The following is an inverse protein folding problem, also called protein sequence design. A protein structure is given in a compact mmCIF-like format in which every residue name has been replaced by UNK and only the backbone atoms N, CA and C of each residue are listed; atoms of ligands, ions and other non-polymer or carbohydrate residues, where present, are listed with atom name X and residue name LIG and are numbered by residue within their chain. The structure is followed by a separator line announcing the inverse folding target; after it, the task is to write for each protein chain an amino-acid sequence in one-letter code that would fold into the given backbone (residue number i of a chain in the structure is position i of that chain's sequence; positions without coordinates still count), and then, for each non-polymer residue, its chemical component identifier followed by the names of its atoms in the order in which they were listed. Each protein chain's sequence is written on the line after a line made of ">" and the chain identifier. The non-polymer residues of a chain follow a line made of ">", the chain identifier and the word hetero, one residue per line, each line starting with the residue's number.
data_IF_760217652790
#
_entry.id   IF_760217652790
#
_cell.length_a   1.000
_cell.length_b   1.000
_cell.length_c   1.000
_cell.angle_alpha   90.00
_cell.angle_beta   90.00
_cell.angle_gamma   90.00
#
_symmetry.space_group_name_H-M   'P 1'
#
loop_
_entity.id
_entity.type
_entity.pdbx_description
1 polymer ?
#
# COMPACT_ATOMS: atom_id res chain seq x y z
N UNK A 1 49.05 -16.16 22.88
CA UNK A 1 47.92 -16.78 22.62
C UNK A 1 49.01 -17.97 21.57
N UNK A 2 48.37 -19.29 22.06
CA UNK A 2 49.25 -20.40 20.76
C UNK A 2 47.80 -20.51 19.72
N UNK A 3 48.34 -20.03 18.33
CA UNK A 3 48.20 -20.51 17.50
C UNK A 3 48.32 -21.66 16.95
N UNK A 4 47.49 -22.57 15.98
CA UNK A 4 48.23 -23.22 14.97
C UNK A 4 49.65 -22.58 14.25
N UNK A 5 50.36 -23.04 13.85
CA UNK A 5 52.02 -22.52 13.65
C UNK A 5 51.35 -22.62 12.08
N UNK A 6 50.86 -23.07 11.31
CA UNK A 6 50.64 -22.82 10.11
C UNK A 6 49.84 -21.64 9.78
N UNK A 7 49.50 -20.09 10.76
CA UNK A 7 48.85 -19.39 10.41
C UNK A 7 49.14 -18.51 11.11
N UNK A 8 50.06 -17.18 10.77
CA UNK A 8 50.70 -16.06 10.59
C UNK A 8 49.83 -15.10 10.38
N UNK A 9 49.32 -14.18 11.31
CA UNK A 9 48.81 -13.25 11.31
C UNK A 9 49.64 -11.62 10.15
N UNK A 10 50.95 -11.67 9.85
CA UNK A 10 51.88 -11.25 9.29
C UNK A 10 51.65 -11.42 7.57
N UNK A 11 51.56 -12.68 7.47
CA UNK A 11 51.81 -12.86 6.11
C UNK A 11 50.15 -12.76 5.30
N UNK A 12 50.42 -11.98 3.87
CA UNK A 12 49.12 -11.48 3.31
C UNK A 12 48.52 -12.69 2.67
N UNK A 13 49.11 -13.78 2.09
CA UNK A 13 48.97 -15.11 1.17
C UNK A 13 47.99 -15.90 2.57
N UNK A 14 48.51 -15.70 3.94
CA UNK A 14 47.76 -16.57 4.98
C UNK A 14 46.45 -15.58 5.22
N UNK A 15 46.68 -14.49 5.51
CA UNK A 15 45.20 -13.37 5.59
C UNK A 15 44.49 -13.79 4.22
N UNK A 16 44.92 -13.62 3.14
CA UNK A 16 44.10 -14.37 1.67
C UNK A 16 43.31 -15.54 1.54
N UNK A 17 43.98 -17.03 2.31
CA UNK A 17 43.84 -18.12 2.44
C UNK A 17 42.71 -18.52 3.46
N UNK A 18 42.70 -17.50 4.66
CA UNK A 18 41.80 -17.32 5.57
C UNK A 18 40.58 -16.50 5.12
N UNK A 19 40.84 -15.96 4.41
CA UNK A 19 39.69 -15.05 3.86
C UNK A 19 38.38 -15.80 2.66
N UNK A 20 39.30 -16.63 1.61
CA UNK A 20 39.34 -17.24 1.28
C UNK A 20 38.31 -18.81 1.45
N UNK A 21 38.75 -19.05 2.68
CA UNK A 21 38.30 -20.20 3.25
C UNK A 21 36.35 -20.04 3.86
N UNK A 22 36.46 -18.81 4.08
CA UNK A 22 35.39 -18.16 4.76
C UNK A 22 34.35 -17.53 3.84
N UNK A 23 34.66 -17.25 2.20
CA UNK A 23 34.10 -17.06 1.38
C UNK A 23 33.61 -18.69 1.07
N UNK A 24 34.41 -19.06 0.83
CA UNK A 24 33.80 -20.80 0.60
C UNK A 24 32.81 -21.37 1.58
N UNK A 25 32.93 -20.92 3.08
CA UNK A 25 32.33 -21.61 4.13
C UNK A 25 30.74 -20.76 3.71
N UNK A 26 30.63 -19.55 3.54
CA UNK A 26 29.41 -18.77 2.77
C UNK A 26 28.53 -19.19 1.88
N UNK A 27 29.54 -19.88 0.98
CA UNK A 27 28.67 -20.20 -0.58
C UNK A 27 28.41 -21.85 -0.39
N UNK A 28 28.61 -22.15 1.16
CA UNK A 28 28.05 -23.83 1.32
C UNK A 28 26.61 -23.71 1.97
N UNK A 29 26.78 -22.63 3.16
CA UNK A 29 25.50 -22.57 3.97
C UNK A 29 25.14 -20.93 3.61
N UNK A 30 25.24 -20.15 2.58
CA UNK A 30 24.81 -19.10 2.51
C UNK A 30 23.65 -19.64 1.34
N UNK A 31 22.85 -18.51 1.41
CA UNK A 31 21.60 -18.50 0.04
C UNK A 31 21.85 -17.29 -0.59
N UNK A 32 21.35 -17.22 -2.28
CA UNK A 32 21.30 -16.55 -3.12
C UNK A 32 20.40 -15.62 -2.75
N UNK A 33 20.93 -14.30 -2.58
CA UNK A 33 19.95 -13.27 -2.40
C UNK A 33 19.87 -12.15 -3.21
N UNK A 34 18.86 -11.26 -3.39
CA UNK A 34 19.37 -9.86 -4.26
C UNK A 34 19.74 -8.85 -3.72
N UNK A 35 20.54 -7.95 -3.47
CA UNK A 35 21.16 -6.94 -3.00
C UNK A 35 20.25 -6.11 -4.30
N UNK A 36 19.60 -4.52 -3.44
CA UNK A 36 19.15 -3.51 -4.35
C UNK A 36 19.83 -2.49 -3.61
N UNK A 37 20.53 -1.45 -4.37
CA UNK A 37 21.08 -0.72 -3.80
C UNK A 37 20.19 0.75 -3.73
N UNK A 38 19.43 1.67 -2.71
CA UNK A 38 18.79 2.86 -2.41
C UNK A 38 19.12 3.99 -3.43
N UNK A 39 18.49 3.69 -4.70
CA UNK A 39 18.95 5.57 -5.06
C UNK A 39 18.01 6.63 -4.50
N UNK A 40 18.55 7.89 -4.13
CA UNK A 40 17.67 8.70 -3.81
C UNK A 40 17.93 10.02 -4.59
N UNK A 41 16.31 10.40 -4.86
CA UNK A 41 16.15 11.33 -6.58
C UNK A 41 16.37 12.64 -6.04
N UNK A 42 15.64 13.09 -4.75
CA UNK A 42 15.40 14.64 -4.31
C UNK A 42 15.59 14.21 -2.97
N UNK A 43 15.93 15.33 -2.10
CA UNK A 43 16.47 15.67 -1.04
C UNK A 43 16.24 17.03 -0.94
N UNK A 44 14.47 17.51 -0.18
CA UNK A 44 14.43 18.68 0.00
C UNK A 44 14.74 18.93 1.82
N UNK A 45 15.99 19.53 1.23
CA UNK A 45 16.96 20.07 2.56
C UNK A 45 16.33 21.28 3.91
N UNK A 46 15.24 21.82 2.53
CA UNK A 46 14.65 23.00 4.08
C UNK A 46 13.49 22.29 4.61
N UNK A 47 12.19 21.35 4.00
CA UNK A 47 11.46 21.19 4.63
C UNK A 47 11.73 19.78 5.41
N UNK A 48 12.47 19.53 5.45
CA UNK A 48 13.22 17.56 6.21
C UNK A 48 12.30 16.99 5.63
N UNK A 49 11.60 17.28 4.43
CA UNK A 49 10.56 16.24 4.15
C UNK A 49 10.53 14.75 3.86
N UNK A 50 10.24 13.15 4.00
CA UNK A 50 10.34 12.38 3.15
C UNK A 50 11.38 12.36 1.58
N UNK A 51 12.15 11.24 1.88
CA UNK A 51 12.83 10.96 0.50
C UNK A 51 12.60 10.29 0.09
N UNK A 52 11.69 10.53 -1.33
CA UNK A 52 11.43 9.33 -2.55
C UNK A 52 12.62 8.52 -2.60
N UNK A 53 12.83 6.98 -2.65
CA UNK A 53 13.30 6.21 -2.67
C UNK A 53 12.80 5.12 -4.14
N UNK A 54 13.69 5.19 -4.74
CA UNK A 54 13.97 4.03 -5.87
C UNK A 54 15.53 3.01 -5.97
N UNK A 55 14.72 1.87 -6.67
CA UNK A 55 15.73 0.75 -6.51
C UNK A 55 15.89 0.06 -8.27
N UNK A 56 16.73 0.69 -8.77
CA UNK A 56 16.90 0.35 -10.36
C UNK A 56 17.40 -0.77 -10.24
N UNK A 57 18.26 -1.26 -9.46
CA UNK A 57 19.02 -2.19 -9.71
C UNK A 57 19.25 -3.27 -8.63
N UNK A 58 19.48 -4.88 -9.47
CA UNK A 58 19.50 -6.02 -8.15
C UNK A 58 20.78 -6.54 -8.93
N UNK A 59 21.51 -6.84 -7.15
CA UNK A 59 22.65 -7.51 -7.86
C UNK A 59 22.49 -9.24 -6.70
N UNK A 60 22.50 -9.98 -7.89
CA UNK A 60 22.64 -11.70 -6.84
C UNK A 60 23.87 -11.56 -6.05
N UNK A 61 23.44 -11.81 -5.03
CA UNK A 61 25.01 -11.84 -3.76
C UNK A 61 24.33 -13.02 -2.85
N UNK A 62 25.33 -14.15 -2.29
CA UNK A 62 25.73 -15.24 -1.53
C UNK A 62 25.95 -14.51 -0.24
N UNK A 63 24.64 -14.53 0.92
CA UNK A 63 24.89 -14.18 2.22
C UNK A 63 24.13 -15.30 3.16
N UNK A 64 24.74 -15.45 4.38
CA UNK A 64 24.44 -16.96 5.24
C UNK A 64 23.53 -15.94 6.22
N UNK A 65 22.08 -16.35 6.90
CA UNK A 65 21.63 -15.75 7.54
C UNK A 65 21.58 -16.64 8.75
N UNK A 66 21.98 -15.66 9.55
CA UNK A 66 22.69 -15.94 11.24
C UNK A 66 21.12 -16.33 11.90
N UNK A 67 20.31 -16.17 11.76
CA UNK A 67 19.20 -15.92 12.43
C UNK A 67 17.89 -17.03 11.83
N UNK A 68 18.36 -18.07 12.04
CA UNK A 68 17.34 -19.84 11.47
C UNK A 68 16.67 -20.23 13.02
N UNK A 69 17.47 -20.06 14.31
CA UNK A 69 16.95 -20.50 15.16
C UNK A 69 16.05 -19.87 15.85
N UNK A 70 14.69 -19.71 15.92
CA UNK A 70 13.99 -18.41 16.90
C UNK A 70 14.24 -18.92 18.09
N UNK A 71 14.39 -17.62 18.88
CA UNK A 71 13.59 -17.23 20.38
C UNK A 71 14.81 -17.43 21.19
N UNK A 72 15.64 -15.98 20.95
CA UNK A 72 16.58 -15.52 22.04
C UNK A 72 15.44 -14.13 21.96
N UNK A 73 14.29 -14.16 22.79
CA UNK A 73 13.38 -12.81 22.76
C UNK A 73 14.16 -12.13 23.35
N UNK A 74 14.36 -10.64 21.92
CA UNK A 74 13.83 -9.94 22.20
C UNK A 74 12.41 -9.24 22.48
N UNK A 75 12.09 -9.76 23.57
CA UNK A 75 10.58 -9.92 24.26
C UNK A 75 10.15 -8.89 23.66
N UNK A 76 8.96 -8.80 23.16
CA UNK A 76 7.68 -7.91 23.03
C UNK A 76 8.04 -6.61 23.48
N UNK A 77 8.67 -5.67 23.14
CA UNK A 77 8.97 -4.13 23.16
C UNK A 77 8.05 -3.19 23.34
N UNK A 78 7.24 -2.98 24.59
CA UNK A 78 6.20 -2.39 24.61
C UNK A 78 6.70 -1.19 24.66
N UNK A 79 6.27 -0.46 23.01
CA UNK A 79 6.19 0.73 23.10
C UNK A 79 5.06 1.70 23.69
N UNK A 80 5.60 2.57 23.72
CA UNK A 80 4.28 3.58 24.32
C UNK A 80 3.13 3.81 23.68
N UNK A 81 3.26 3.09 22.26
CA UNK A 81 1.96 2.96 21.72
C UNK A 81 1.43 1.28 21.39
N UNK A 82 1.64 0.66 21.40
CA UNK A 82 1.29 -0.92 21.53
C UNK A 82 2.53 -1.49 21.47
N UNK A 83 1.82 -3.13 21.31
CA UNK A 83 2.94 -4.45 21.02
C UNK A 83 3.47 -4.32 19.51
N UNK A 84 4.33 -3.93 18.89
CA UNK A 84 5.25 -4.48 17.65
C UNK A 84 6.05 -5.42 17.17
N UNK A 85 5.74 -6.51 16.68
CA UNK A 85 6.30 -6.97 16.47
C UNK A 85 7.04 -6.88 14.96
N UNK A 86 8.02 -6.74 15.27
CA UNK A 86 8.82 -6.78 13.79
C UNK A 86 10.27 -8.05 13.55
N UNK A 87 10.12 -8.28 12.56
CA UNK A 87 10.28 -9.68 11.67
C UNK A 87 11.84 -8.54 11.84
N UNK A 88 13.42 -9.13 12.68
CA UNK A 88 14.38 -8.72 12.44
C UNK A 88 15.69 -10.01 11.87
N UNK A 89 16.47 -9.88 10.92
CA UNK A 89 17.26 -10.60 9.99
C UNK A 89 18.40 -10.23 10.32
N UNK A 90 19.45 -11.36 10.50
CA UNK A 90 21.15 -11.07 10.53
C UNK A 90 21.69 -11.88 9.16
N UNK A 91 21.81 -11.10 8.25
CA UNK A 91 22.69 -11.51 7.27
C UNK A 91 24.33 -11.61 7.24
N UNK A 92 25.07 -12.23 6.81
CA UNK A 92 26.58 -12.06 6.62
C UNK A 92 26.60 -12.73 5.21
N UNK A 93 27.43 -11.69 5.08
CA UNK A 93 28.50 -11.62 3.58
C UNK A 93 29.44 -11.26 3.66
N UNK A 94 30.33 -11.98 2.52
CA UNK A 94 31.78 -11.82 2.60
C UNK A 94 32.32 -10.43 2.31
N UNK A 95 33.63 -9.48 2.64
CA UNK A 95 33.63 -8.36 2.24
C UNK A 95 35.03 -8.47 0.78
N UNK A 96 35.11 -9.64 0.40
CA UNK A 96 35.75 -10.15 -0.87
C UNK A 96 34.43 -10.30 -1.71
N UNK A 97 33.65 -10.87 -1.47
CA UNK A 97 32.60 -11.19 -2.65
C UNK A 97 31.81 -10.02 -2.92
N UNK A 98 31.58 -9.04 -2.10
CA UNK A 98 30.79 -7.82 -2.09
C UNK A 98 31.79 -7.15 -3.10
N UNK A 99 33.14 -6.54 -2.65
CA UNK A 99 33.89 -5.99 -3.53
C UNK A 99 33.60 -6.19 -5.00
N UNK A 100 33.90 -7.48 -5.08
CA UNK A 100 33.61 -8.42 -6.59
C UNK A 100 32.65 -7.99 -7.40
N UNK A 101 31.42 -7.79 -6.96
CA UNK A 101 29.81 -7.84 -7.41
C UNK A 101 29.66 -6.37 -7.39
N UNK A 102 29.59 -6.50 -6.52
CA UNK A 102 29.48 -4.97 -6.37
C UNK A 102 30.18 -3.12 -6.44
N UNK A 103 31.28 -3.52 -5.81
CA UNK A 103 31.96 -2.51 -5.56
C UNK A 103 32.63 -1.92 -7.29
N UNK A 104 32.52 -2.82 -7.51
CA UNK A 104 33.18 -2.74 -9.40
C UNK A 104 32.28 -2.06 -9.90
N UNK A 105 31.19 -2.07 -9.56
CA UNK A 105 29.96 -1.65 -10.71
C UNK A 105 29.13 -0.68 -10.45
N UNK A 106 29.79 -0.08 -8.76
CA UNK A 106 29.04 1.08 -8.32
C UNK A 106 30.10 2.25 -8.09
N UNK A 107 30.70 2.88 -9.34
CA UNK A 107 31.26 3.56 -9.53
C UNK A 107 31.38 4.96 -8.68
N UNK A 108 30.63 5.22 -7.78
CA UNK A 108 30.26 6.60 -6.91
C UNK A 108 30.96 6.50 -5.44
N UNK A 109 31.73 7.63 -5.55
CA UNK A 109 32.96 7.79 -4.85
C UNK A 109 33.04 6.83 -3.17
N UNK A 110 32.17 6.34 -2.97
CA UNK A 110 31.92 5.90 -1.09
C UNK A 110 31.30 4.60 -1.04
N UNK A 111 31.32 3.94 -2.01
CA UNK A 111 30.54 2.52 -2.05
C UNK A 111 31.52 1.19 -1.83
N UNK A 112 32.18 1.81 -0.47
CA UNK A 112 33.34 0.37 -0.10
C UNK A 112 32.57 -0.72 0.73
N UNK A 113 31.39 -0.27 1.31
CA UNK A 113 30.05 -1.44 1.91
C UNK A 113 28.92 -1.27 1.52
N UNK A 114 28.47 -2.48 1.97
CA UNK A 114 26.63 -1.87 1.85
C UNK A 114 26.18 -0.95 3.14
N UNK A 115 25.54 0.40 2.41
CA UNK A 115 25.31 1.73 2.98
C UNK A 115 23.37 0.90 3.96
N UNK A 116 23.31 1.64 4.87
CA UNK A 116 22.24 1.38 5.62
C UNK A 116 20.85 1.97 4.72
N UNK A 117 19.95 1.62 4.95
CA UNK A 117 18.79 1.77 4.16
C UNK A 117 18.67 1.02 2.61
N UNK A 118 19.44 0.30 2.38
CA UNK A 118 19.71 -0.37 1.02
C UNK A 118 18.62 -1.74 1.21
N UNK A 119 17.94 -2.46 0.18
CA UNK A 119 17.14 -3.57 0.78
C UNK A 119 17.66 -5.08 0.05
N UNK A 120 17.54 -5.73 0.31
CA UNK A 120 17.91 -7.31 0.51
C UNK A 120 16.35 -8.12 -0.29
N UNK A 121 16.49 -8.64 -1.13
CA UNK A 121 15.24 -9.46 -1.54
C UNK A 121 15.40 -10.53 -1.36
N UNK A 122 14.72 -11.41 -0.45
CA UNK A 122 14.80 -13.16 -0.32
C UNK A 122 13.94 -14.36 -0.96
N UNK A 123 14.11 -14.74 -2.33
CA UNK A 123 13.45 -15.44 -2.77
C UNK A 123 12.90 -16.26 -2.20
N UNK A 124 13.04 -17.35 -1.65
CA UNK A 124 12.21 -18.27 -0.49
C UNK A 124 11.25 -17.51 0.29
N UNK A 125 11.27 -16.65 0.74
CA UNK A 125 9.97 -15.93 1.39
C UNK A 125 9.48 -14.91 0.79
N UNK A 126 10.12 -14.70 -0.36
CA UNK A 126 9.21 -13.45 -1.03
C UNK A 126 9.03 -11.86 -0.25
N UNK A 127 10.27 -11.62 0.27
CA UNK A 127 10.18 -10.56 1.49
C UNK A 127 11.26 -9.51 1.00
N UNK A 128 11.29 -8.50 1.37
CA UNK A 128 12.20 -7.63 1.45
C UNK A 128 12.42 -7.36 2.90
N UNK A 129 14.08 -6.72 3.15
CA UNK A 129 14.38 -6.79 4.24
C UNK A 129 15.61 -5.76 4.05
N UNK A 130 15.20 -4.41 5.11
CA UNK A 130 15.85 -3.24 4.72
C UNK A 130 17.15 -3.08 5.94
N UNK A 131 18.41 -2.90 5.47
CA UNK A 131 19.54 -2.69 6.46
C UNK A 131 19.36 -1.61 7.38
N UNK A 132 19.24 -1.95 8.82
CA UNK A 132 19.55 -0.95 9.21
C UNK A 132 20.47 -0.44 9.84
N UNK A 133 21.75 -1.42 9.87
CA UNK A 133 22.89 -0.93 10.82
C UNK A 133 23.70 -2.27 9.76
N UNK A 134 25.40 -1.69 9.73
CA UNK A 134 25.82 -2.62 9.18
C UNK A 134 27.32 -2.74 9.87
N UNK A 135 27.81 -3.60 11.06
CA UNK A 135 28.63 -4.00 11.63
C UNK A 135 29.37 -3.69 10.63
N UNK A 136 30.67 -3.06 11.19
CA UNK A 136 31.85 -3.68 10.18
C UNK A 136 33.56 -3.26 11.29
N UNK A 137 33.11 -2.85 12.63
CA UNK A 137 33.94 -2.47 13.54
C UNK A 137 33.67 -3.12 15.39
N UNK A 138 33.28 -3.96 14.97
CA UNK A 138 33.53 -4.86 16.68
C UNK A 138 33.99 -6.05 16.76
N UNK A 139 34.91 -6.92 17.43
CA UNK A 139 35.54 -6.16 18.14
C UNK A 139 37.39 -7.24 17.95
N UNK A 140 38.49 -6.24 17.84
CA UNK A 140 39.84 -7.01 17.85
C UNK A 140 40.15 -8.30 17.90
N UNK A 141 40.23 -9.03 16.68
CA UNK A 141 40.60 -9.98 16.25
C UNK A 141 42.46 -9.90 16.04
N UNK A 142 43.21 -10.47 16.53
CA UNK A 142 44.18 -10.18 16.55
C UNK A 142 45.14 -10.15 15.03
N UNK A 143 43.94 -10.90 13.98
CA UNK A 143 44.06 -10.03 12.37
C UNK A 143 43.46 -8.70 12.54
N UNK A 144 43.86 -7.67 11.92
CA UNK A 144 43.69 -6.64 11.81
C UNK A 144 42.74 -6.17 10.99
N UNK A 145 41.66 -6.96 10.21
CA UNK A 145 40.85 -6.37 9.84
C UNK A 145 39.75 -7.67 9.93
N UNK A 146 38.39 -7.58 10.25
CA UNK A 146 37.33 -8.40 9.73
C UNK A 146 37.06 -9.17 8.38
N UNK A 147 37.27 -10.07 7.73
CA UNK A 147 36.51 -10.34 6.59
C UNK A 147 35.21 -11.03 6.29
N UNK A 148 34.63 -10.65 6.96
CA UNK A 148 32.98 -10.38 6.63
C UNK A 148 32.00 -9.07 7.32
N UNK A 149 31.11 -8.81 6.81
CA UNK A 149 30.40 -7.73 6.74
C UNK A 149 28.96 -8.09 7.73
N UNK A 150 28.24 -7.96 8.89
CA UNK A 150 26.78 -8.63 9.48
C UNK A 150 26.02 -7.09 9.41
N UNK A 151 24.91 -7.31 8.52
CA UNK A 151 23.97 -6.83 8.23
C UNK A 151 22.90 -7.12 9.04
N UNK A 152 21.90 -6.04 10.13
CA UNK A 152 21.35 -6.36 10.43
C UNK A 152 19.77 -5.64 9.91
N UNK A 153 18.78 -6.30 9.22
CA UNK A 153 17.81 -5.97 8.63
C UNK A 153 16.13 -5.70 9.15
N UNK A 154 15.72 -5.32 8.89
CA UNK A 154 14.18 -4.88 9.33
C UNK A 154 13.74 -5.55 8.16
N UNK A 155 12.43 -6.29 8.69
CA UNK A 155 11.31 -6.00 7.01
C UNK A 155 11.27 -4.87 6.79
N UNK A 156 11.01 -4.92 5.35
CA UNK A 156 10.76 -3.76 4.90
C UNK A 156 9.24 -3.17 4.89
N UNK A 157 8.99 -2.17 4.96
CA UNK A 157 7.72 -1.40 4.48
C UNK A 157 7.53 -0.69 3.47
N UNK A 158 6.59 -0.48 3.04
CA UNK A 158 6.67 -0.11 1.86
C UNK A 158 5.77 1.42 1.75
N UNK A 159 6.36 2.32 1.45
CA UNK A 159 5.87 3.95 1.13
C UNK A 159 6.18 4.31 -0.04
N UNK A 160 5.40 4.01 -1.17
CA UNK A 160 5.53 4.81 -2.47
C UNK A 160 6.74 4.71 -2.93
N UNK A 161 7.65 3.46 -2.71
CA UNK A 161 8.62 3.34 -3.37
C UNK A 161 8.89 2.99 -4.71
N UNK A 162 9.78 3.90 -5.57
CA UNK A 162 9.58 2.94 -7.13
C UNK A 162 10.91 1.34 -7.17
N UNK A 163 10.26 0.79 -7.71
CA UNK A 163 11.30 -0.42 -8.19
C UNK A 163 11.39 -0.82 -9.32
N UNK A 164 12.07 -0.58 -10.17
CA UNK A 164 12.45 -1.03 -11.32
C UNK A 164 13.81 -1.89 -11.56
N UNK A 165 13.52 -3.03 -11.25
CA UNK A 165 15.20 -3.52 -11.07
C UNK A 165 15.10 -4.46 -12.43
N UNK A 166 14.50 -4.44 -13.34
CA UNK A 166 14.03 -5.59 -14.94
C UNK A 166 13.94 -6.84 -13.98
N UNK A 167 14.12 -7.07 -12.88
CA UNK A 167 13.68 -8.84 -12.69
C UNK A 167 12.36 -8.95 -12.10
N UNK A 168 11.29 -9.49 -12.88
CA UNK A 168 10.05 -9.74 -13.41
C UNK A 168 10.06 -10.18 -11.49
N UNK A 169 10.80 -11.00 -10.82
CA UNK A 169 9.73 -11.05 -9.56
C UNK A 169 9.78 -10.31 -8.45
N UNK A 170 10.66 -9.39 -8.43
CA UNK A 170 11.11 -8.39 -7.77
C UNK A 170 10.33 -7.37 -8.19
N UNK A 171 10.02 -6.94 -9.30
CA UNK A 171 8.76 -6.15 -9.46
C UNK A 171 7.30 -6.31 -9.60
N UNK A 172 6.97 -7.67 -9.75
CA UNK A 172 5.95 -7.79 -9.43
C UNK A 172 5.50 -7.97 -8.01
N UNK A 173 6.10 -8.43 -7.10
CA UNK A 173 6.23 -8.14 -5.61
C UNK A 173 5.55 -6.60 -5.31
N UNK A 174 6.52 -5.43 -5.96
CA UNK A 174 6.39 -4.44 -5.25
C UNK A 174 5.12 -4.10 -6.14
N UNK A 175 4.61 -4.17 -7.39
CA UNK A 175 3.70 -3.73 -7.45
C UNK A 175 2.44 -4.51 -7.00
N UNK A 176 2.50 -5.52 -6.76
CA UNK A 176 1.53 -6.20 -5.56
C UNK A 176 1.09 -5.96 -4.23
N UNK A 177 2.04 -5.16 -3.95
CA UNK A 177 2.10 -4.39 -2.71
C UNK A 177 1.83 -2.50 -2.72
N UNK A 178 1.80 -2.64 -4.34
CA UNK A 178 1.30 -0.43 -4.16
C UNK A 178 -0.48 -0.75 -4.22
N UNK A 179 -0.66 0.95 -3.86
CA UNK A 179 -2.00 0.99 -4.06
C UNK A 179 -2.43 1.00 -5.12
N UNK A 180 -3.56 -0.20 -5.42
CA UNK A 180 -4.39 -0.05 -6.14
C UNK A 180 -5.99 0.18 -6.32
N UNK A 181 -6.41 0.80 -7.45
CA UNK A 181 -8.11 0.44 -8.08
C UNK A 181 -7.92 -0.58 -8.26
N UNK A 182 -8.84 -1.72 -8.13
CA UNK A 182 -9.62 -2.25 -8.20
C UNK A 182 -10.93 -1.89 -8.97
N UNK A 183 -11.31 -2.58 -10.45
CA UNK A 183 -12.24 -2.45 -11.63
C UNK A 183 -12.97 -3.96 -12.06
N UNK A 184 -13.82 -3.68 -12.55
CA UNK A 184 -14.50 -4.87 -13.30
C UNK A 184 -14.19 -3.82 -14.76
N UNK A 185 -14.24 -4.82 -15.29
CA UNK A 185 -13.74 -4.87 -16.71
C UNK A 185 -14.29 -5.36 -18.30
N UNK A 186 -14.97 -4.55 -18.90
CA UNK A 186 -15.84 -5.87 -19.90
C UNK A 186 -15.55 -5.52 -21.14
N UNK A 187 -15.71 -6.19 -22.21
CA UNK A 187 -16.01 -5.75 -24.21
C UNK A 187 -14.43 -5.30 -24.21
N UNK A 188 -13.59 -6.15 -23.98
CA UNK A 188 -12.21 -6.11 -24.25
C UNK A 188 -11.83 -7.18 -24.61
N UNK A 189 -10.70 -7.46 -25.58
CA UNK A 189 -10.03 -8.94 -26.23
C UNK A 189 -9.11 -9.14 -25.28
N UNK A 190 -8.84 -10.33 -24.85
CA UNK A 190 -7.76 -10.84 -23.51
C UNK A 190 -6.63 -10.39 -24.32
N UNK A 191 -6.10 -10.27 -25.31
CA UNK A 191 -4.77 -10.36 -25.49
C UNK A 191 -4.38 -9.78 -26.20
N UNK A 192 -4.77 -8.26 -25.93
CA UNK A 192 -4.21 -7.07 -25.63
C UNK A 192 -4.00 -6.83 -24.17
N UNK A 193 -3.80 -5.78 -23.25
CA UNK A 193 -3.61 -5.82 -22.28
C UNK A 193 -2.12 -6.41 -21.37
N UNK A 194 -1.30 -6.03 -21.37
CA UNK A 194 -0.11 -6.72 -20.61
C UNK A 194 -0.12 -5.99 -19.54
N UNK A 195 0.60 -6.76 -18.34
CA UNK A 195 1.04 -6.31 -17.28
C UNK A 195 1.99 -5.11 -17.20
N UNK A 196 2.07 -3.85 -16.63
CA UNK A 196 2.83 -2.41 -16.92
C UNK A 196 2.35 -1.86 -18.16
N UNK A 197 1.30 -1.52 -18.46
CA UNK A 197 0.53 -0.32 -19.58
C UNK A 197 -0.40 0.38 -19.06
N UNK A 198 0.06 1.44 -19.47
CA UNK A 198 -0.67 2.66 -18.60
C UNK A 198 -2.17 2.64 -19.64
N UNK A 199 -2.91 2.84 -19.24
CA UNK A 199 -4.21 2.98 -19.71
C UNK A 199 -4.74 4.79 -19.31
N UNK A 200 -5.80 4.77 -20.03
CA UNK A 200 -6.10 6.21 -20.15
C UNK A 200 -7.96 6.53 -20.46
N UNK A 201 -8.36 7.43 -19.32
CA UNK A 201 -10.12 7.49 -19.43
C UNK A 201 -9.51 9.06 -19.62
N UNK A 202 -10.75 9.56 -20.72
CA UNK A 202 -11.18 10.82 -20.79
C UNK A 202 -12.22 10.96 -20.13
N UNK A 203 -12.30 12.08 -19.43
CA UNK A 203 -13.57 12.62 -18.56
C UNK A 203 -13.95 13.56 -19.00
N UNK A 204 -13.26 14.76 -19.53
CA UNK A 204 -14.29 15.97 -20.30
C UNK A 204 -13.49 16.28 -21.49
N UNK A 205 -14.11 16.46 -22.32
CA UNK A 205 -13.84 17.06 -23.98
C UNK A 205 -14.23 18.56 -23.89
N UNK A 206 -13.14 19.45 -24.74
CA UNK A 206 -13.92 20.26 -25.35
C UNK A 206 -15.03 20.59 -26.06
N UNK A 207 -16.01 21.85 -26.74
CA UNK A 207 -16.92 22.23 -27.76
C UNK A 207 -15.79 21.44 -29.13
N UNK A 208 -14.93 21.19 -29.15
CA UNK A 208 -14.39 20.80 -30.26
C UNK A 208 -13.37 19.50 -30.37
N UNK A 209 -14.10 18.43 -29.35
CA UNK A 209 -13.93 17.27 -29.02
C UNK A 209 -12.63 16.40 -28.62
N UNK A 210 -11.74 17.66 -28.39
CA UNK A 210 -10.67 17.36 -27.78
C UNK A 210 -10.38 17.47 -26.14
N UNK A 211 -9.57 16.02 -26.03
CA UNK A 211 -9.56 15.95 -24.45
C UNK A 211 -8.92 17.10 -23.44
N UNK A 212 -9.59 17.41 -22.42
CA UNK A 212 -9.61 18.60 -21.59
C UNK A 212 -9.18 18.12 -20.32
N UNK A 213 -9.17 16.88 -19.90
CA UNK A 213 -9.04 15.81 -18.72
C UNK A 213 -9.15 14.48 -18.90
N UNK A 214 -7.71 13.81 -18.38
CA UNK A 214 -7.40 12.83 -18.87
C UNK A 214 -7.11 12.32 -17.58
N UNK A 215 -7.67 11.13 -16.79
CA UNK A 215 -7.01 9.99 -15.75
C UNK A 215 -6.18 8.69 -16.27
N UNK A 216 -5.41 8.66 -15.72
CA UNK A 216 -4.40 7.61 -16.27
C UNK A 216 -3.74 6.57 -15.28
N UNK A 217 -3.84 5.12 -15.41
CA UNK A 217 -3.10 4.19 -14.13
C UNK A 217 -2.50 3.59 -15.27
N UNK A 218 -1.52 2.87 -14.64
CA UNK A 218 -1.00 1.54 -15.24
C UNK A 218 -1.59 0.24 -14.39
N UNK A 219 -1.68 -0.68 -15.20
CA UNK A 219 -2.06 -1.92 -15.11
C UNK A 219 -0.91 -2.85 -14.14
N UNK A 220 -1.73 -3.07 -12.58
CA UNK A 220 -0.48 -3.59 -11.67
C UNK A 220 -1.20 -5.05 -11.90
N UNK A 221 -2.15 -5.75 -11.99
CA UNK A 221 -2.95 -7.09 -12.39
C UNK A 221 -4.03 -7.22 -13.11
N UNK A 222 -4.22 -8.65 -13.56
CA UNK A 222 -5.66 -8.84 -14.17
C UNK A 222 -5.85 -10.52 -13.86
N UNK A 223 -6.99 -10.19 -12.61
CA UNK A 223 -7.74 -11.35 -11.97
C UNK A 223 -8.88 -11.87 -13.23
N UNK A 224 -9.17 -13.39 -13.15
CA UNK A 224 -10.43 -13.78 -13.92
C UNK A 224 -11.18 -13.76 -12.67
N UNK A 225 -12.35 -13.19 -13.25
CA UNK A 225 -14.19 -13.54 -12.52
C UNK A 225 -14.56 -14.67 -12.31
N UNK A 226 -14.14 -15.67 -11.41
CA UNK A 226 -14.72 -16.96 -10.68
C UNK A 226 -15.64 -17.39 -11.54
N UNK A 227 -15.98 -18.02 -12.47
CA UNK A 227 -17.52 -18.94 -12.53
C UNK A 227 -18.08 -17.82 -14.28
N UNK A 228 -17.42 -16.75 -14.52
CA UNK A 228 -17.75 -15.88 -15.41
C UNK A 228 -16.61 -16.62 -16.82
N UNK A 229 -16.83 -17.03 -17.99
CA UNK A 229 -15.73 -16.83 -19.51
C UNK A 229 -15.15 -15.90 -19.48
N UNK A 230 -13.89 -16.02 -19.40
CA UNK A 230 -12.56 -14.81 -19.87
C UNK A 230 -12.86 -13.88 -20.77
N UNK A 231 -13.87 -14.35 -21.90
CA UNK A 231 -14.25 -13.41 -22.89
C UNK A 231 -15.11 -12.40 -22.70
N UNK A 232 -15.72 -12.10 -21.04
CA UNK A 232 -16.54 -11.16 -21.02
C UNK A 232 -16.16 -10.46 -20.24
N UNK A 233 -15.16 -10.75 -18.75
CA UNK A 233 -15.36 -9.87 -17.51
C UNK A 233 -13.98 -10.08 -17.06
N UNK A 234 -13.47 -9.17 -16.49
CA UNK A 234 -11.92 -9.61 -15.70
C UNK A 234 -12.19 -8.22 -14.61
N UNK A 235 -11.39 -8.14 -13.72
CA UNK A 235 -11.21 -7.58 -12.81
C UNK A 235 -9.43 -7.06 -12.61
N UNK A 236 -9.81 -5.82 -13.13
CA UNK A 236 -8.27 -4.98 -13.78
C UNK A 236 -8.23 -4.44 -12.25
N UNK A 237 -6.38 -4.26 -11.85
CA UNK A 237 -6.05 -3.54 -10.38
C UNK A 237 -5.23 -2.43 -11.11
N UNK A 238 -5.45 -0.91 -10.77
CA UNK A 238 -5.41 0.04 -11.53
C UNK A 238 -4.44 0.85 -10.43
N UNK A 239 -2.74 0.75 -10.68
CA UNK A 239 -1.86 1.98 -10.06
C UNK A 239 -1.32 3.08 -10.39
N UNK A 240 -0.60 3.84 -9.99
CA UNK A 240 0.24 4.95 -10.29
C UNK A 240 -0.67 6.06 -10.90
N UNK A 241 -1.73 6.16 -10.27
CA UNK A 241 -2.75 6.95 -11.05
C UNK A 241 -2.24 8.44 -11.17
N UNK A 242 -2.39 8.99 -12.54
CA UNK A 242 -2.15 10.02 -12.45
C UNK A 242 -3.54 11.02 -13.50
N UNK A 243 -3.47 12.52 -12.54
CA UNK A 243 -4.50 13.22 -13.30
C UNK A 243 -3.78 14.22 -14.58
N UNK A 244 -4.45 14.14 -15.57
CA UNK A 244 -3.87 15.04 -16.66
C UNK A 244 -4.93 16.03 -16.91
N UNK A 245 -4.40 17.19 -16.82
CA UNK A 245 -5.77 18.44 -16.92
C UNK A 245 -6.66 18.61 -15.72
N UNK A 246 -7.43 20.07 -16.03
CA UNK A 246 -8.53 20.25 -14.95
C UNK A 246 -7.70 21.17 -13.38
N UNK A 247 -8.70 21.36 -12.50
CA UNK A 247 -8.59 22.14 -10.93
C UNK A 247 -8.77 21.32 -9.88
N UNK A 248 -9.56 20.49 -10.11
CA UNK A 248 -10.26 19.26 -9.34
C UNK A 248 -9.71 17.74 -9.48
N UNK A 249 -9.91 17.25 -8.05
CA UNK A 249 -9.48 15.69 -8.16
C UNK A 249 -10.43 15.26 -8.71
N UNK A 250 -10.26 13.93 -9.61
CA UNK A 250 -10.99 12.79 -10.31
C UNK A 250 -10.59 11.64 -10.33
N UNK A 251 -12.05 10.84 -10.48
CA UNK A 251 -11.65 9.57 -10.25
C UNK A 251 -12.17 8.41 -11.41
N UNK A 252 -11.97 7.38 -11.78
CA UNK A 252 -12.47 6.90 -13.07
C UNK A 252 -13.76 6.25 -12.99
N UNK A 253 -14.81 6.79 -13.94
CA UNK A 253 -15.67 6.95 -14.36
C UNK A 253 -16.53 5.69 -14.79
N UNK A 254 -17.46 4.33 -14.41
CA UNK A 254 -18.11 3.81 -14.37
C UNK A 254 -18.38 3.95 -16.10
N UNK A 255 -18.36 3.21 -17.43
CA UNK A 255 -18.94 3.24 -18.43
C UNK A 255 -19.98 2.61 -18.88
N UNK A 256 -21.09 3.15 -19.38
CA UNK A 256 -22.59 2.28 -20.21
C UNK A 256 -21.94 2.37 -21.65
N UNK A 257 -22.81 0.84 -22.30
CA UNK A 257 -22.47 0.49 -23.62
C UNK A 257 -22.43 1.14 -24.99
N UNK A 258 -23.19 2.25 -24.29
CA UNK A 258 -23.73 3.60 -25.54
C UNK A 258 -22.76 4.56 -25.26
N UNK A 259 -22.19 4.50 -24.63
CA UNK A 259 -20.84 5.79 -24.41
C UNK A 259 -19.50 5.79 -24.34
N UNK A 260 -19.13 5.58 -25.61
CA UNK A 260 -17.65 4.68 -25.85
C UNK A 260 -16.75 6.06 -25.69
N UNK A 261 -16.90 6.94 -25.08
CA UNK A 261 -16.01 8.46 -24.64
C UNK A 261 -15.27 7.81 -23.30
N UNK A 262 -15.92 7.41 -22.99
CA UNK A 262 -15.57 7.29 -21.19
C UNK A 262 -14.60 5.73 -20.92
N UNK A 263 -14.43 5.11 -22.22
CA UNK A 263 -13.86 3.45 -22.36
C UNK A 263 -12.50 3.78 -21.72
N UNK A 264 -11.91 2.92 -21.13
CA UNK A 264 -10.30 2.85 -21.02
C UNK A 264 -9.53 2.60 -22.25
N UNK A 265 -8.56 3.37 -22.53
CA UNK A 265 -7.71 3.07 -23.66
C UNK A 265 -6.49 3.28 -23.67
N UNK A 266 -5.59 2.45 -24.31
CA UNK A 266 -4.06 2.28 -24.15
C UNK A 266 -3.41 3.83 -24.53
N UNK A 267 -4.23 4.82 -25.66
CA UNK A 267 -3.71 5.85 -26.02
C UNK A 267 -4.12 7.08 -26.25
N UNK A 268 -4.48 7.73 -25.92
CA UNK A 268 -5.53 9.13 -25.56
C UNK A 268 -4.78 9.98 -26.74
N UNK A 269 -3.81 9.85 -27.72
CA UNK A 269 -3.96 10.51 -28.99
C UNK A 269 -4.36 10.10 -30.10
N UNK A 270 -5.17 8.73 -30.08
CA UNK A 270 -6.24 7.95 -31.21
C UNK A 270 -7.47 8.73 -30.92
N UNK A 271 -7.66 9.05 -31.86
CA UNK A 271 -9.38 9.46 -31.91
C UNK A 271 -10.47 8.42 -31.69
N UNK A 272 -11.33 9.02 -31.12
CA UNK A 272 -12.22 8.02 -30.78
C UNK A 272 -12.69 7.11 -31.31
N UNK A 273 -12.98 7.37 -32.94
CA UNK A 273 -13.12 6.06 -33.53
C UNK A 273 -11.97 5.30 -34.36
N UNK A 274 -10.48 5.78 -33.85
CA UNK A 274 -9.68 4.68 -34.33
C UNK A 274 -8.91 4.17 -33.48
N UNK A 275 -9.75 3.68 -32.32
CA UNK A 275 -8.96 3.39 -31.04
C UNK A 275 -9.07 1.57 -31.07
N UNK A 276 -7.51 1.65 -31.33
CA UNK A 276 -7.47 0.10 -31.49
C UNK A 276 -7.41 -0.97 -30.55
N UNK A 277 -7.36 -0.56 -29.25
CA UNK A 277 -7.99 -1.35 -28.03
C UNK A 277 -8.26 -0.44 -26.93
N UNK A 278 -9.89 -0.91 -26.21
CA UNK A 278 -10.07 -0.08 -25.36
C UNK A 278 -11.18 -1.30 -24.57
N UNK A 279 -11.57 -1.15 -23.54
CA UNK A 279 -12.09 -1.81 -22.49
C UNK A 279 -13.38 -0.89 -21.74
N UNK A 280 -14.53 -1.33 -21.52
CA UNK A 280 -15.68 -0.99 -20.81
C UNK A 280 -15.15 -1.07 -19.09
N UNK A 281 -15.07 0.01 -18.24
CA UNK A 281 -15.99 -0.50 -17.25
C UNK A 281 -16.58 -0.25 -16.60
N UNK A 282 -17.00 -1.83 -15.92
CA UNK A 282 -18.33 -1.50 -16.03
C UNK A 282 -18.83 -1.38 -14.18
N UNK A 283 -17.85 -1.89 -13.42
CA UNK A 283 -17.97 -1.63 -11.92
C UNK A 283 -16.89 -1.25 -11.78
N UNK A 284 -16.37 -0.30 -10.13
CA UNK A 284 -15.29 0.52 -9.50
C UNK A 284 -15.55 -0.04 -8.25
N UNK A 285 -14.85 -0.83 -7.57
CA UNK A 285 -15.27 -1.77 -6.44
C UNK A 285 -14.69 -0.44 -5.35
N UNK A 286 -15.59 -0.37 -3.95
CA UNK A 286 -15.41 0.72 -3.21
C UNK A 286 -15.81 -0.20 -1.82
N UNK A 287 -15.64 0.30 -0.75
CA UNK A 287 -16.11 -0.46 0.22
C UNK A 287 -17.18 -0.85 0.70
N UNK A 288 -18.19 -0.16 0.33
CA UNK A 288 -19.86 -0.09 0.35
C UNK A 288 -20.28 -1.57 -0.73
N UNK A 289 -19.50 -1.84 -1.76
CA UNK A 289 -19.78 -2.74 -2.57
C UNK A 289 -20.13 -4.47 -2.13
N UNK A 290 -21.16 -4.71 -2.96
CA UNK A 290 -21.65 -6.17 -2.29
C UNK A 290 -20.40 -7.41 -2.15
N UNK A 291 -19.45 -7.09 -2.95
CA UNK A 291 -18.21 -7.83 -3.49
C UNK A 291 -17.26 -7.00 -3.00
N UNK A 292 -15.91 -7.79 -2.11
CA UNK A 292 -14.91 -7.23 -1.37
C UNK A 292 -13.23 -7.32 -2.34
N UNK A 293 -13.95 -6.18 -3.47
CA UNK A 293 -12.44 -5.83 -4.27
C UNK A 293 -11.68 -5.29 -3.73
N UNK A 294 -11.97 -4.60 -2.72
CA UNK A 294 -11.09 -2.68 -2.23
C UNK A 294 -9.78 -3.62 -1.84
N UNK A 295 -9.73 -4.61 -1.16
CA UNK A 295 -7.89 -5.00 0.29
C UNK A 295 -7.81 -6.38 -0.61
N UNK A 296 -7.86 -6.88 -1.69
CA UNK A 296 -6.96 -7.79 -1.96
C UNK A 296 -5.69 -8.06 -1.28
N UNK A 297 -4.55 -7.18 -0.97
CA UNK A 297 -3.34 -7.17 -0.74
C UNK A 297 -3.63 -7.52 0.70
N UNK A 298 -4.37 -7.10 1.33
CA UNK A 298 -4.14 -7.02 3.14
C UNK A 298 -5.32 -8.30 3.37
N UNK A 299 -5.12 -9.96 3.24
CA UNK A 299 -6.43 -10.44 3.73
C UNK A 299 -7.02 -10.52 5.26
N UNK A 300 -6.08 -9.56 6.04
CA UNK A 300 -6.56 -9.09 7.35
C UNK A 300 -7.11 -7.84 8.00
N UNK A 301 -7.29 -7.08 6.45
CA UNK A 301 -8.21 -5.41 6.29
C UNK A 301 -9.22 -5.78 6.66
N UNK A 302 -9.79 -5.53 7.97
CA UNK A 302 -10.96 -5.45 8.50
C UNK A 302 -11.88 -4.50 8.65
N UNK A 303 -11.35 -3.65 7.19
CA UNK A 303 -12.00 -2.05 6.90
C UNK A 303 -13.04 -2.22 6.25
N UNK A 304 -13.78 -3.23 5.44
CA UNK A 304 -14.81 -3.60 5.13
C UNK A 304 -15.87 -4.40 6.30
N UNK A 305 -15.47 -4.97 6.85
CA UNK A 305 -16.00 -5.17 8.09
C UNK A 305 -16.64 -4.25 9.28
N UNK A 306 -15.58 -3.56 9.12
CA UNK A 306 -16.01 -2.40 10.07
C UNK A 306 -17.06 -1.24 9.70
N UNK A 307 -16.97 -1.07 8.40
CA UNK A 307 -17.81 -0.08 7.48
C UNK A 307 -18.90 -1.19 7.60
N UNK A 308 -19.65 -2.21 7.26
CA UNK A 308 -20.60 -3.18 7.62
C UNK A 308 -21.49 -2.97 8.58
N UNK A 309 -20.34 -2.92 10.07
CA UNK A 309 -21.10 -3.23 11.00
C UNK A 309 -21.32 -1.83 11.54
N UNK A 310 -20.77 -1.07 10.93
CA UNK A 310 -21.27 0.79 11.57
C UNK A 310 -22.53 0.84 10.75
N UNK A 311 -22.76 0.65 9.64
CA UNK A 311 -24.28 0.74 8.85
C UNK A 311 -25.26 0.15 9.50
N UNK A 312 -24.89 -0.98 10.27
CA UNK A 312 -26.17 -1.45 11.20
C UNK A 312 -26.39 -1.03 12.76
N UNK A 313 -25.33 0.00 13.58
CA UNK A 313 -25.84 0.29 14.32
C UNK A 313 -26.54 1.71 14.80
N UNK A 314 -27.23 2.28 13.45
CA UNK A 314 -27.79 3.59 13.98
C UNK A 314 -29.11 3.74 12.74
N UNK A 315 -29.87 4.29 12.31
CA UNK A 315 -30.58 3.83 11.55
C UNK A 315 -31.19 5.13 11.27
N UNK A 316 -30.24 6.28 9.92
CA UNK A 316 -30.39 7.15 9.93
C UNK A 316 -32.10 7.77 9.17
N UNK A 317 -32.90 6.48 8.17
CA UNK A 317 -33.86 6.59 7.77
C UNK A 317 -35.32 6.28 8.79
N UNK A 318 -34.91 6.84 9.97
CA UNK A 318 -36.38 7.14 10.97
C UNK A 318 -35.92 9.00 11.05
N UNK A 319 -37.25 9.53 11.82
CA UNK A 319 -36.93 10.77 12.33
C UNK A 319 -36.67 10.98 13.22
N UNK A 320 -36.25 9.91 14.06
CA UNK A 320 -35.35 9.62 15.16
C UNK A 320 -34.71 8.69 15.12
N UNK A 321 -33.07 8.27 14.67
CA UNK A 321 -32.48 7.54 14.58
C UNK A 321 -31.45 7.01 15.98
N UNK A 322 -31.91 7.53 17.34
CA UNK A 322 -31.74 7.40 18.56
C UNK A 322 -32.80 6.97 19.25
N UNK A 323 -33.37 6.20 19.12
CA UNK A 323 -35.02 5.50 19.84
C UNK A 323 -36.22 6.91 20.25
N UNK A 324 -37.46 6.71 20.15
CA UNK A 324 -38.37 7.53 20.85
C UNK A 324 -38.41 6.67 21.95
N UNK A 325 -38.33 8.40 23.30
CA UNK A 325 -37.89 8.06 24.03
C UNK A 325 -39.61 7.72 24.58
N UNK A 326 -39.96 6.56 24.82
CA UNK A 326 -41.01 6.06 25.73
C UNK A 326 -41.46 7.11 26.63
N UNK A 327 -42.32 7.77 26.75
CA UNK A 327 -42.66 9.11 27.58
C UNK A 327 -43.59 7.61 28.51
N UNK A 328 -42.84 7.33 29.33
CA UNK A 328 -43.32 6.70 30.61
C UNK A 328 -45.09 7.51 31.21
N UNK A 329 -46.43 7.21 30.55
CA UNK A 329 -47.05 7.93 30.79
C UNK A 329 -47.49 8.22 32.43
N UNK A 330 -46.99 9.62 32.61
CA UNK A 330 -46.90 10.69 33.97
C UNK A 330 -48.76 10.43 33.39
N UNK A 331 -49.65 9.81 35.19
CA UNK A 331 -50.84 9.41 35.01
C UNK A 331 -51.40 10.79 34.95
N UNK A 332 -51.95 11.33 33.54
CA UNK A 332 -53.00 12.46 33.82
C UNK A 332 -54.28 11.93 34.64
N UNK A 333 -54.80 12.07 35.32
CA UNK A 333 -56.08 11.74 36.06
C UNK A 333 -57.53 11.83 35.08
N UNK A 334 -57.63 10.38 34.72
CA UNK A 334 -58.89 9.99 34.03
C UNK A 334 -59.76 11.34 33.81
N UNK A 335 -60.51 12.04 32.78
CA UNK A 335 -61.33 12.61 33.17
C UNK A 335 -62.54 12.14 32.85
N UNK A 336 -63.57 12.59 34.11
CA UNK A 336 -65.25 11.81 34.10
C UNK A 336 -65.79 12.22 33.27
N UNK A 337 -65.67 10.69 32.66
CA UNK A 337 -66.84 10.33 31.80
C UNK A 337 -68.06 10.37 32.37
N UNK A 338 -68.76 11.40 32.82
CA UNK A 338 -70.53 11.35 32.80
C UNK A 338 -70.91 12.57 33.37
N UNK A 339 -71.13 13.83 33.45
CA UNK A 339 -72.08 14.48 33.54
C UNK A 339 -73.28 14.78 32.74
N UNK A 340 -74.54 14.56 33.01
CA UNK A 340 -76.14 14.74 32.38
C UNK A 340 -75.99 16.19 31.46
N UNK A 341 -76.33 16.38 30.07
CA UNK A 341 -76.49 17.15 29.28
C UNK A 341 -78.04 17.47 29.71
N UNK A 342 -77.88 18.31 30.46
CA UNK A 342 -79.66 19.55 31.15
C UNK A 342 -78.83 20.98 31.60
N UNK A 343 -79.87 21.69 31.16
CA UNK A 343 -79.28 23.07 31.56
C UNK A 343 -78.73 24.02 30.55
N UNK A 344 -79.09 24.60 29.71
CA UNK A 344 -78.96 26.34 29.87
C UNK A 344 -77.91 27.28 29.34
N UNK A 345 -77.61 27.60 28.15
CA UNK A 345 -77.45 28.97 27.91
C UNK A 345 -76.22 29.78 28.37
N UNK A 346 -75.07 29.67 27.61
CA UNK A 346 -74.44 30.99 27.12
C UNK A 346 -73.40 31.03 26.34
N UNK A 347 -73.60 31.35 24.57
CA UNK A 347 -72.65 31.16 23.84
C UNK A 347 -71.25 32.27 24.24
N UNK A 348 -70.22 31.53 24.44
CA UNK A 348 -69.20 32.18 24.27
C UNK A 348 -68.24 32.35 22.75
N UNK A 349 -68.48 32.78 21.86
CA UNK A 349 -67.52 32.69 20.32
C UNK A 349 -66.15 33.66 21.06
N UNK A 350 -65.01 33.23 20.60
CA UNK A 350 -64.08 34.41 20.50
C UNK A 350 -63.86 33.97 18.81
N UNK A 351 -63.72 35.40 18.36
CA UNK A 351 -63.51 36.62 17.20
C UNK A 351 -61.80 36.36 17.44
N UNK A 352 -61.64 36.10 15.54
CA UNK A 352 -59.90 36.27 15.42
C UNK A 352 -59.39 37.61 15.19
N UNK A 353 -59.97 39.04 15.77
CA UNK A 353 -59.30 39.92 15.78
C UNK A 353 -58.52 40.67 16.33
N UNK A 354 -58.38 40.34 17.62
CA UNK A 354 -58.18 40.94 18.57
C UNK A 354 -56.76 40.83 19.33
N UNK A 355 -55.41 41.02 18.61
CA UNK A 355 -54.52 41.01 19.34
C UNK A 355 -53.80 42.18 20.10
N UNK A 356 -53.40 41.60 21.47
CA UNK A 356 -53.20 42.40 22.35
C UNK A 356 -51.84 42.15 23.07
N UNK A 357 -50.87 42.43 22.74
CA UNK A 357 -49.59 42.08 23.14
C UNK A 357 -49.56 42.60 24.69
N UNK A 358 -49.13 41.91 25.73
CA UNK A 358 -49.03 42.48 26.70
C UNK A 358 -47.34 42.80 27.24
N UNK A 359 -47.22 43.62 27.59
CA UNK A 359 -45.78 44.96 27.72
C UNK A 359 -46.07 45.02 29.13
N UNK A 360 -45.08 43.92 30.24
CA UNK A 360 -44.40 44.77 31.34
C UNK A 360 -44.16 43.18 32.07
N UNK A 361 -43.12 43.16 33.18
CA UNK A 361 -41.93 44.59 33.71
C UNK A 361 -40.67 44.08 33.63
N UNK A 362 -40.06 45.06 33.25
CA UNK A 362 -38.59 45.79 33.72
C UNK A 362 -37.85 44.73 34.47
#
# INVERSE_FOLDING_TARGET
>A
MPRNVYFSQKVRSEQNLYEDLIVESLKIYGQDVYYLPRNIITRDNILGEDVESQFDDAYMVEMYIENTEGFEGEGNLFSKFGLEIRDEATFVVARKTWNKLVGFNNNTVNNMRPNEGDLIYLPLSNSFFEISFVEHEQPFYQISNLPVYKLQCRLFEYNEEDFDTNILEVDQIAAAHADSISMLIGDYTITDWTIGERLYQVLEYDSSGNATKIISGEIIDLEEVAGIPITTNVTMYLGDIEISGGTTNSQFKVSTASTTSTYLMADPAAAPAARTRTARIIEIYDYDDSFDGTFANDPSAMNKEFETEAAGFIDFSEANPFGEIDNVAINTPTTLSSFDTSMSSTSRTFDSNQITMDKGNI
#
